data_IF_592722580138
#
_entry.id   IF_592722580138
#
_cell.length_a   1.000
_cell.length_b   1.000
_cell.length_c   1.000
_cell.angle_alpha   90.00
_cell.angle_beta   90.00
_cell.angle_gamma   90.00
#
_symmetry.space_group_name_H-M   'P 1'
#
loop_
_entity.id
_entity.type
_entity.pdbx_description
1 polymer ?
#
# COMPACT_ATOMS: atom_id res chain seq x y z
N UNK A 1 14.14 23.01 -7.29
CA UNK A 1 14.79 22.33 -8.85
C UNK A 1 14.04 21.25 -8.70
N UNK A 2 13.40 20.51 -8.00
CA UNK A 2 12.68 19.80 -8.11
C UNK A 2 11.49 19.79 -8.98
N UNK A 3 10.47 21.24 -8.66
CA UNK A 3 9.31 21.37 -8.82
C UNK A 3 8.98 21.61 -10.78
N UNK A 4 10.21 22.15 -10.94
CA UNK A 4 10.06 22.36 -12.22
C UNK A 4 10.80 20.94 -13.07
N UNK A 5 11.36 20.09 -12.60
CA UNK A 5 11.86 18.54 -13.38
C UNK A 5 10.61 17.72 -13.11
N UNK A 6 9.86 17.93 -12.41
CA UNK A 6 8.75 17.31 -11.54
C UNK A 6 7.20 17.57 -13.23
N UNK A 7 7.29 18.93 -13.02
CA UNK A 7 6.54 19.51 -14.08
C UNK A 7 7.35 18.99 -15.84
N UNK A 8 8.08 19.05 -15.77
CA UNK A 8 8.72 18.72 -17.43
C UNK A 8 8.93 17.27 -17.36
N UNK A 9 8.82 16.41 -16.19
CA UNK A 9 8.58 15.21 -16.47
C UNK A 9 7.03 14.60 -16.89
N UNK A 10 5.94 15.42 -16.23
CA UNK A 10 4.68 15.24 -16.66
C UNK A 10 4.35 15.82 -17.98
N UNK A 11 5.37 16.90 -18.21
CA UNK A 11 4.71 17.42 -19.72
C UNK A 11 5.04 16.10 -20.61
N UNK A 12 6.41 15.61 -20.53
CA UNK A 12 6.85 14.29 -21.04
C UNK A 12 5.86 13.56 -21.31
N UNK A 13 4.89 13.02 -20.00
CA UNK A 13 4.14 11.96 -20.21
C UNK A 13 2.89 12.72 -20.76
N UNK A 14 2.72 13.89 -21.57
CA UNK A 14 1.43 14.14 -21.72
C UNK A 14 1.02 13.56 -23.58
N UNK A 15 0.61 12.05 -23.74
CA UNK A 15 0.27 11.55 -24.38
C UNK A 15 1.33 10.51 -25.20
N UNK A 16 1.80 10.24 -26.48
CA UNK A 16 2.84 9.36 -26.90
C UNK A 16 3.96 9.74 -26.31
N UNK A 17 4.91 9.46 -25.47
CA UNK A 17 5.96 9.27 -25.32
C UNK A 17 6.99 8.69 -26.56
N UNK A 18 8.06 9.63 -26.97
CA UNK A 18 8.73 9.66 -28.22
C UNK A 18 9.87 8.90 -27.72
N UNK A 19 11.10 8.56 -28.60
CA UNK A 19 12.22 8.12 -28.34
C UNK A 19 12.88 9.29 -27.82
N UNK A 20 12.75 10.44 -28.51
CA UNK A 20 12.90 11.64 -27.93
C UNK A 20 12.65 12.24 -26.44
N UNK A 21 11.82 12.07 -26.12
CA UNK A 21 11.17 12.35 -24.51
C UNK A 21 11.60 11.23 -23.76
N UNK A 22 11.85 9.88 -23.90
CA UNK A 22 12.92 8.71 -23.10
C UNK A 22 13.93 9.70 -22.81
N UNK A 23 14.88 9.48 -24.27
CA UNK A 23 16.42 10.36 -23.80
C UNK A 23 16.38 11.00 -22.98
N UNK A 24 15.13 12.51 -22.63
CA UNK A 24 15.43 13.18 -22.19
C UNK A 24 14.50 12.77 -20.68
N UNK A 25 13.84 12.09 -20.56
CA UNK A 25 13.68 11.28 -19.34
C UNK A 25 14.68 10.51 -18.49
N UNK A 26 15.61 10.28 -19.47
CA UNK A 26 16.33 9.52 -18.72
C UNK A 26 17.62 10.30 -18.47
N UNK A 27 18.07 11.63 -19.00
CA UNK A 27 18.66 12.21 -19.40
C UNK A 27 18.40 13.56 -17.34
N UNK A 28 17.25 13.56 -17.14
CA UNK A 28 16.19 13.74 -16.12
C UNK A 28 16.87 13.06 -14.50
N UNK A 29 16.56 11.87 -15.26
CA UNK A 29 16.51 10.89 -14.10
C UNK A 29 18.27 10.60 -13.50
N UNK A 30 18.83 10.33 -14.51
CA UNK A 30 20.56 10.39 -14.67
C UNK A 30 21.49 11.21 -13.85
N UNK A 31 21.01 12.70 -14.20
CA UNK A 31 20.93 13.78 -13.85
C UNK A 31 20.74 14.26 -12.65
N UNK A 32 20.32 13.72 -11.50
CA UNK A 32 19.99 13.50 -10.12
C UNK A 32 19.88 12.33 -9.26
N UNK A 33 20.35 12.64 -8.14
CA UNK A 33 21.10 12.30 -6.92
C UNK A 33 20.75 12.07 -5.88
N UNK A 34 21.51 10.88 -4.68
CA UNK A 34 20.48 10.79 -3.68
C UNK A 34 19.43 11.23 -3.24
N UNK A 35 19.37 12.03 -2.38
CA UNK A 35 18.15 12.25 -1.50
C UNK A 35 16.84 13.21 -2.31
N UNK A 36 17.52 14.10 -3.08
CA UNK A 36 16.86 14.88 -4.38
C UNK A 36 16.09 13.73 -5.49
N UNK A 37 16.80 12.73 -5.91
CA UNK A 37 16.17 12.02 -7.13
C UNK A 37 15.38 10.94 -5.88
N UNK A 38 15.39 10.74 -4.55
CA UNK A 38 14.65 10.31 -3.78
C UNK A 38 12.99 11.11 -4.33
N UNK A 39 13.19 12.23 -3.48
CA UNK A 39 12.11 13.81 -3.72
C UNK A 39 11.52 13.70 -4.74
N UNK A 40 12.17 13.62 -6.04
CA UNK A 40 11.44 13.56 -7.38
C UNK A 40 11.09 13.03 -7.76
N UNK A 41 11.39 11.40 -7.68
CA UNK A 41 10.30 10.00 -7.68
C UNK A 41 9.10 10.18 -6.87
N UNK A 42 9.30 10.49 -5.42
CA UNK A 42 7.64 10.53 -4.93
C UNK A 42 7.18 11.81 -5.33
N UNK A 43 7.83 12.66 -5.54
CA UNK A 43 6.56 14.27 -6.38
C UNK A 43 6.17 13.68 -7.65
N UNK A 44 6.68 12.84 -8.32
CA UNK A 44 6.20 12.28 -9.96
C UNK A 44 4.77 11.12 -9.25
N UNK A 45 5.28 10.65 -8.65
CA UNK A 45 4.43 9.24 -7.60
C UNK A 45 3.13 10.10 -6.91
N UNK A 46 2.81 11.41 -6.93
CA UNK A 46 1.92 12.00 -5.89
C UNK A 46 0.82 12.47 -7.03
N UNK A 47 1.53 11.97 -8.14
CA UNK A 47 0.11 12.64 -8.96
C UNK A 47 -1.16 11.79 -9.16
N UNK A 48 -2.42 12.67 -9.32
CA UNK A 48 -3.49 12.02 -8.78
C UNK A 48 -4.12 11.42 -9.93
N UNK A 49 -3.60 11.15 -11.15
CA UNK A 49 -4.20 10.33 -12.22
C UNK A 49 -2.97 8.97 -12.66
N UNK A 50 -3.34 8.61 -13.87
CA UNK A 50 -2.61 7.27 -13.89
C UNK A 50 -1.04 7.36 -14.49
N UNK A 51 -0.76 8.44 -14.86
CA UNK A 51 0.66 8.40 -14.88
C UNK A 51 1.73 8.65 -13.22
N UNK A 52 1.71 7.88 -13.06
CA UNK A 52 2.74 7.48 -11.47
C UNK A 52 3.75 7.24 -12.35
N UNK A 53 5.08 7.09 -11.51
CA UNK A 53 6.36 6.42 -11.52
C UNK A 53 6.59 5.42 -12.13
N UNK A 54 5.54 4.40 -11.82
CA UNK A 54 5.43 2.69 -12.18
C UNK A 54 5.19 2.62 -13.44
N UNK A 55 3.91 3.55 -13.80
CA UNK A 55 3.98 3.37 -15.42
C UNK A 55 4.58 4.27 -16.51
N UNK A 56 5.24 5.64 -15.73
CA UNK A 56 6.47 6.05 -16.33
C UNK A 56 7.51 5.06 -17.19
N UNK A 57 8.34 4.23 -15.69
CA UNK A 57 9.52 3.55 -15.94
C UNK A 57 9.03 2.42 -16.99
N UNK A 58 7.69 2.00 -16.99
CA UNK A 58 7.34 -0.09 -17.36
C UNK A 58 6.91 0.24 -18.37
N UNK A 59 5.57 1.27 -18.83
CA UNK A 59 5.19 1.58 -19.54
C UNK A 59 4.88 2.41 -20.10
N UNK A 60 5.13 3.92 -20.05
CA UNK A 60 5.55 5.11 -20.94
C UNK A 60 7.08 5.01 -21.69
N UNK A 61 8.40 4.18 -21.39
CA UNK A 61 9.59 4.38 -21.57
C UNK A 61 9.22 2.65 -22.03
N UNK A 62 9.36 2.60 -23.68
CA UNK A 62 9.39 1.36 -24.56
C UNK A 62 10.84 0.85 -24.49
N UNK A 63 11.94 2.11 -24.47
CA UNK A 63 13.25 1.38 -24.78
C UNK A 63 13.71 0.50 -23.73
N UNK A 64 13.91 -0.66 -23.61
CA UNK A 64 14.86 -1.44 -22.54
C UNK A 64 15.92 -1.13 -22.44
N UNK A 65 16.64 -0.65 -23.16
CA UNK A 65 18.61 0.06 -22.61
C UNK A 65 18.49 0.95 -21.67
N UNK A 66 17.23 1.92 -22.36
CA UNK A 66 16.88 3.09 -21.79
C UNK A 66 16.90 2.91 -20.48
N UNK A 67 15.45 2.04 -19.96
CA UNK A 67 14.73 1.56 -18.74
C UNK A 67 15.67 0.83 -17.90
N UNK A 68 16.54 0.07 -18.37
CA UNK A 68 17.74 -0.09 -17.67
C UNK A 68 18.55 0.16 -17.17
N UNK A 69 19.17 1.43 -17.94
CA UNK A 69 20.14 2.07 -17.32
C UNK A 69 19.17 3.43 -16.24
N UNK A 70 17.87 3.77 -16.56
CA UNK A 70 17.69 4.46 -15.33
C UNK A 70 17.38 3.61 -13.86
N UNK A 71 16.57 2.23 -14.36
CA UNK A 71 17.06 1.35 -12.82
C UNK A 71 17.86 0.92 -12.11
N UNK A 72 18.99 1.05 -12.82
CA UNK A 72 20.68 0.76 -12.36
C UNK A 72 21.26 1.92 -11.89
N UNK A 73 20.56 3.35 -12.22
CA UNK A 73 20.95 4.24 -11.30
C UNK A 73 20.18 4.34 -10.07
N UNK A 74 19.00 4.19 -10.45
CA UNK A 74 18.13 4.20 -9.20
C UNK A 74 18.61 3.42 -8.01
N UNK A 75 18.82 1.88 -8.45
CA UNK A 75 19.37 0.84 -7.16
C UNK A 75 20.48 1.38 -6.70
N UNK A 76 21.65 2.57 -7.44
CA UNK A 76 22.81 2.42 -7.27
C UNK A 76 23.16 3.53 -5.76
N UNK A 77 21.89 4.43 -6.70
CA UNK A 77 21.55 5.84 -5.69
C UNK A 77 21.12 5.50 -3.96
N UNK A 78 20.08 4.60 -4.31
CA UNK A 78 19.46 3.72 -3.23
C UNK A 78 20.25 2.76 -2.36
N UNK A 79 21.29 2.41 -2.32
CA UNK A 79 22.46 1.60 -2.13
C UNK A 79 22.90 2.40 -0.95
N UNK A 80 23.20 3.65 -1.65
CA UNK A 80 23.94 4.64 -0.96
C UNK A 80 23.34 5.43 0.08
N UNK A 81 21.80 5.62 -0.05
CA UNK A 81 21.26 6.10 0.99
C UNK A 81 20.85 5.31 1.97
N UNK A 82 20.36 4.07 1.63
CA UNK A 82 20.01 2.73 2.73
C UNK A 82 18.77 3.06 2.63
N UNK A 83 18.09 2.47 3.91
CA UNK A 83 16.81 2.07 3.88
C UNK A 83 15.81 3.18 4.77
N UNK A 84 15.38 4.23 3.69
CA UNK A 84 14.57 5.34 3.92
C UNK A 84 13.30 5.63 4.74
N UNK A 85 12.30 4.42 4.49
CA UNK A 85 11.04 4.29 5.10
C UNK A 85 10.59 2.90 4.58
N UNK A 86 9.35 3.16 4.34
CA UNK A 86 8.52 1.54 3.55
C UNK A 86 7.64 2.66 3.10
N UNK A 87 7.03 2.22 1.59
CA UNK A 87 5.90 1.94 0.75
C UNK A 87 4.60 0.92 1.12
N UNK A 88 3.45 1.40 1.51
CA UNK A 88 2.21 0.74 1.79
C UNK A 88 1.68 0.72 0.40
N UNK A 89 1.31 -0.80 -0.01
CA UNK A 89 0.75 -1.56 -0.78
C UNK A 89 -0.05 -1.96 0.18
N UNK A 90 -1.98 -1.88 -0.42
CA UNK A 90 -3.11 -2.14 0.59
C UNK A 90 -4.11 -2.50 -0.86
N UNK A 91 -4.69 -3.94 -0.77
CA UNK A 91 -5.67 -4.62 -1.26
C UNK A 91 -6.68 -3.79 -0.60
N UNK A 92 -7.91 -3.93 -1.49
CA UNK A 92 -9.43 -3.24 -0.90
C UNK A 92 -10.60 -3.54 -0.18
N UNK A 93 -10.63 -4.80 -1.16
CA UNK A 93 -12.11 -5.85 -0.85
C UNK A 93 -11.93 -6.71 0.76
N UNK A 94 -12.56 -6.65 1.12
CA UNK A 94 -12.35 -7.02 2.45
C UNK A 94 -11.42 -6.74 3.44
N UNK A 95 -10.35 -6.10 2.81
CA UNK A 95 -8.95 -5.30 3.62
C UNK A 95 -9.79 -3.61 3.84
N UNK A 96 -10.26 -3.25 3.38
CA UNK A 96 -10.47 -1.42 3.32
C UNK A 96 -12.23 -1.46 3.47
N UNK A 97 -12.66 -2.39 2.34
CA UNK A 97 -14.22 -2.19 2.56
C UNK A 97 -14.67 -3.25 2.98
N UNK A 98 -15.82 -3.80 3.52
CA UNK A 98 -16.57 -5.02 4.06
C UNK A 98 -17.19 -5.29 2.44
N UNK A 99 -17.09 -5.94 2.15
CA UNK A 99 -17.39 -6.57 0.31
C UNK A 99 -17.75 -8.03 0.29
N UNK A 100 -17.06 -8.95 0.77
CA UNK A 100 -17.34 -10.52 0.76
C UNK A 100 -17.44 -11.13 1.53
N UNK A 101 -16.40 -11.69 2.39
CA UNK A 101 -16.11 -12.59 3.34
C UNK A 101 -16.16 -11.63 4.65
N UNK A 102 -15.89 -9.90 4.45
CA UNK A 102 -15.85 -9.73 6.03
C UNK A 102 -17.38 -9.51 6.32
N UNK A 103 -17.74 -9.92 7.37
CA UNK A 103 -19.02 -10.04 7.90
C UNK A 103 -19.18 -9.46 9.20
N UNK A 104 -18.26 -8.89 9.88
CA UNK A 104 -18.01 -8.11 11.37
C UNK A 104 -18.63 -6.84 10.97
N UNK A 105 -18.71 -6.06 10.38
CA UNK A 105 -19.06 -4.88 10.02
C UNK A 105 -20.30 -5.03 8.69
N UNK A 106 -21.16 -4.03 8.74
CA UNK A 106 -22.22 -4.36 7.86
C UNK A 106 -21.78 -3.68 6.09
N UNK A 107 -21.84 -4.28 5.01
CA UNK A 107 -21.35 -4.16 3.91
C UNK A 107 -21.39 -2.96 3.17
N UNK A 108 -20.46 -2.90 2.87
CA UNK A 108 -20.46 -1.03 1.70
C UNK A 108 -19.40 -0.52 1.84
N UNK A 109 -19.42 0.52 1.97
CA UNK A 109 -18.12 1.55 1.57
C UNK A 109 -17.64 2.40 2.41
N UNK A 110 -18.36 1.85 3.70
CA UNK A 110 -17.62 2.14 4.88
C UNK A 110 -16.37 1.84 5.70
N UNK A 111 -15.39 2.41 5.45
CA UNK A 111 -14.19 1.33 6.09
C UNK A 111 -14.28 0.46 7.25
N UNK A 112 -13.60 -0.68 7.40
CA UNK A 112 -13.16 -1.09 8.48
C UNK A 112 -12.52 -0.33 9.49
N UNK A 113 -12.93 0.02 10.68
CA UNK A 113 -12.76 0.76 11.72
C UNK A 113 -11.18 0.69 12.09
N UNK A 114 -10.18 1.57 11.91
CA UNK A 114 -8.97 1.95 11.81
C UNK A 114 -8.09 1.38 10.65
N UNK A 115 -8.77 1.40 9.53
CA UNK A 115 -7.98 0.89 8.48
C UNK A 115 -7.17 1.95 7.70
N UNK A 116 -7.59 3.08 8.06
CA UNK A 116 -7.19 4.29 6.59
C UNK A 116 -6.13 5.30 7.71
N UNK A 117 -6.60 5.22 9.55
CA UNK A 117 -5.03 5.51 10.54
C UNK A 117 -4.48 4.46 10.45
N UNK A 118 -4.46 3.48 10.20
CA UNK A 118 -3.38 2.30 9.89
C UNK A 118 -2.45 2.22 8.60
N UNK A 119 -3.12 2.60 7.68
CA UNK A 119 -2.39 2.81 6.15
C UNK A 119 -1.50 4.33 6.29
N UNK A 120 -2.65 5.13 6.85
CA UNK A 120 -1.73 6.57 7.11
C UNK A 120 -0.57 5.98 8.10
N UNK A 121 -0.49 6.00 9.57
CA UNK A 121 0.42 5.26 10.00
C UNK A 121 2.18 4.83 9.71
N UNK A 122 1.35 4.09 9.08
CA UNK A 122 2.38 3.01 8.29
C UNK A 122 2.85 3.98 7.05
N UNK A 123 2.49 4.99 6.42
CA UNK A 123 3.03 6.39 5.55
C UNK A 123 3.93 7.30 6.16
N UNK A 124 3.15 7.03 7.05
CA UNK A 124 4.12 8.34 8.33
C UNK A 124 5.33 7.67 8.88
N UNK A 125 4.86 6.43 8.97
CA UNK A 125 6.22 5.78 9.54
C UNK A 125 6.63 5.50 11.13
N UNK A 126 7.95 5.82 11.27
CA UNK A 126 8.18 5.24 13.03
C UNK A 126 9.03 6.95 13.12
N UNK A 127 8.83 7.85 12.41
CA UNK A 127 9.58 9.43 12.79
C UNK A 127 8.60 10.40 11.95
N UNK A 128 8.55 11.07 12.72
CA UNK A 128 8.03 12.64 13.19
C UNK A 128 7.93 13.66 11.73
N UNK A 129 8.77 13.19 11.00
CA UNK A 129 9.10 14.04 9.20
C UNK A 129 9.61 12.68 8.42
N UNK A 130 8.80 11.92 8.17
CA UNK A 130 9.34 11.08 6.99
C UNK A 130 9.84 11.75 5.65
N UNK A 131 10.27 11.25 4.75
CA UNK A 131 10.94 11.42 3.64
C UNK A 131 9.91 11.86 2.30
N UNK A 132 9.09 11.07 2.89
CA UNK A 132 7.53 10.82 1.50
C UNK A 132 6.37 10.81 2.78
N UNK A 133 4.90 11.34 2.17
CA UNK A 133 3.82 10.95 3.01
C UNK A 133 3.00 10.95 1.65
N UNK A 134 1.73 10.42 1.72
CA UNK A 134 0.82 10.23 0.51
C UNK A 134 1.10 9.48 -0.03
N UNK A 135 1.89 8.33 -0.32
CA UNK A 135 2.43 7.10 -1.56
C UNK A 135 1.74 5.36 -0.55
N UNK A 136 0.70 5.96 -0.57
CA UNK A 136 -0.16 4.88 -0.19
C UNK A 136 -0.81 4.25 -1.71
N UNK A 137 -0.71 3.28 -2.04
CA UNK A 137 -1.10 2.43 -3.16
C UNK A 137 -1.83 1.47 -3.19
N UNK A 138 -3.19 1.95 -3.18
CA UNK A 138 -3.77 0.40 -3.79
C UNK A 138 -3.73 -0.51 -4.47
N UNK A 139 -3.99 -1.37 -4.56
CA UNK A 139 -3.56 -2.71 -5.14
C UNK A 139 -4.94 -3.90 -5.63
N UNK A 140 -5.99 -3.37 -6.35
CA UNK A 140 -7.12 -4.51 -6.40
C UNK A 140 -6.83 -5.49 -7.59
N UNK A 141 -7.46 -6.58 -8.35
CA UNK A 141 -7.82 -7.65 -8.42
C UNK A 141 -9.19 -7.43 -9.45
N UNK A 142 -9.96 -6.29 -9.17
CA UNK A 142 -11.19 -6.41 -10.05
C UNK A 142 -11.29 -5.18 -10.67
N UNK A 143 -11.01 -4.95 -11.90
CA UNK A 143 -11.06 -4.00 -12.39
C UNK A 143 -12.49 -3.03 -12.36
N UNK A 144 -13.31 -3.74 -12.07
CA UNK A 144 -14.63 -2.68 -12.69
C UNK A 144 -14.05 -1.61 -10.86
N UNK A 145 -13.76 -2.63 -9.87
CA UNK A 145 -13.05 -1.67 -8.84
C UNK A 145 -12.20 -0.68 -8.86
N UNK A 146 -11.28 -0.90 -10.04
CA UNK A 146 -9.92 -0.15 -10.55
C UNK A 146 -10.34 0.66 -11.70
N UNK A 147 -11.51 0.64 -12.34
CA UNK A 147 -12.43 1.35 -12.70
C UNK A 147 -13.18 2.19 -11.98
N UNK A 148 -13.76 2.09 -10.82
CA UNK A 148 -14.26 2.94 -10.15
C UNK A 148 -13.27 3.68 -9.13
N UNK A 149 -12.28 3.74 -9.04
CA UNK A 149 -11.42 4.36 -8.52
C UNK A 149 -10.84 5.65 -9.56
N UNK A 150 -10.60 4.93 -10.57
CA UNK A 150 -10.21 5.40 -11.97
C UNK A 150 -11.43 7.00 -12.31
N UNK A 151 -12.73 6.26 -12.58
CA UNK A 151 -13.74 6.68 -12.75
C UNK A 151 -14.68 7.76 -11.29
N UNK A 152 -14.06 7.64 -10.45
CA UNK A 152 -14.74 8.41 -8.93
C UNK A 152 -15.12 8.33 -8.21
N UNK A 153 -16.08 7.17 -8.20
CA UNK A 153 -16.86 6.90 -7.08
C UNK A 153 -16.04 5.90 -6.08
N UNK A 154 -15.45 5.17 -6.16
CA UNK A 154 -14.79 4.15 -5.48
C UNK A 154 -13.63 5.84 -4.57
N UNK A 155 -13.27 6.44 -5.58
CA UNK A 155 -11.89 7.66 -4.81
C UNK A 155 -12.61 8.84 -4.42
N UNK A 156 -13.62 8.76 -4.26
CA UNK A 156 -14.23 9.49 -3.80
C UNK A 156 -15.28 9.12 -2.44
N UNK A 157 -15.11 7.91 -2.12
CA UNK A 157 -15.34 7.42 -0.76
C UNK A 157 -14.30 7.21 -0.18
N UNK A 158 -12.83 6.96 -1.09
CA UNK A 158 -11.82 6.92 -0.27
C UNK A 158 -11.02 8.63 0.19
N UNK A 159 -11.57 9.44 -0.68
CA UNK A 159 -11.58 11.17 -0.14
C UNK A 159 -12.41 11.81 0.72
N UNK A 160 -13.41 10.97 0.90
CA UNK A 160 -14.47 11.14 1.90
C UNK A 160 -14.30 10.68 3.09
N UNK A 161 -13.38 9.75 3.08
CA UNK A 161 -13.07 8.98 4.34
C UNK A 161 -11.73 9.22 4.84
N UNK A 162 -11.01 10.71 3.91
CA UNK A 162 -10.03 11.03 4.45
C UNK A 162 -8.26 10.80 4.00
N UNK A 163 -8.74 9.88 2.91
CA UNK A 163 -7.42 9.54 2.03
C UNK A 163 -7.06 10.73 0.71
N UNK A 164 -5.95 11.63 1.20
CA UNK A 164 -6.29 12.94 0.97
C UNK A 164 -4.91 12.63 -0.25
N UNK A 165 -4.48 11.69 -0.72
CA UNK A 165 -3.65 11.02 -1.81
C UNK A 165 -3.25 9.86 -1.95
N UNK A 166 -3.27 9.28 -3.18
CA UNK A 166 -3.18 7.39 -3.42
C UNK A 166 -3.19 7.34 -4.47
N UNK A 167 -1.77 7.03 -4.90
CA UNK A 167 -1.83 6.11 -6.22
C UNK A 167 -2.98 4.86 -6.34
N UNK A 168 -3.03 4.06 -7.51
CA UNK A 168 -3.86 3.17 -8.00
C UNK A 168 -3.10 2.12 -8.75
N UNK A 169 -2.67 1.91 -8.73
CA UNK A 169 -2.03 0.40 -9.30
C UNK A 169 -2.88 -0.60 -9.61
N UNK A 170 -3.58 -0.13 -10.73
CA UNK A 170 -4.82 -0.67 -11.58
C UNK A 170 -4.30 -1.23 -12.57
N UNK A 171 -3.86 -2.94 -12.01
CA UNK A 171 -3.21 -3.96 -13.43
C UNK A 171 -5.10 -3.91 -13.93
N UNK A 172 -4.09 -4.41 -15.40
CA UNK A 172 -5.21 -4.53 -16.66
C UNK A 172 -5.63 -5.95 -16.45
N UNK A 173 -6.89 -6.10 -15.06
CA UNK A 173 -7.73 -7.74 -14.53
C UNK A 173 -8.71 -8.01 -15.28
N UNK A 174 -8.75 -7.75 -16.53
CA UNK A 174 -9.68 -8.48 -17.35
C UNK A 174 -9.03 -9.86 -17.83
N UNK A 175 -9.93 -10.67 -16.91
CA UNK A 175 -9.72 -12.02 -17.13
C UNK A 175 -9.32 -13.07 -16.00
N UNK A 176 -9.04 -12.66 -14.86
CA UNK A 176 -7.78 -13.80 -13.75
C UNK A 176 -8.60 -14.62 -13.22
N UNK A 177 -8.60 -15.66 -13.53
CA UNK A 177 -9.79 -16.77 -12.79
C UNK A 177 -9.14 -18.01 -11.49
N UNK A 178 -8.09 -17.54 -11.28
CA UNK A 178 -7.13 -18.02 -10.14
C UNK A 178 -6.81 -17.37 -8.99
N UNK A 179 -6.65 -17.55 -7.64
CA UNK A 179 -6.24 -17.00 -6.88
C UNK A 179 -4.39 -17.01 -7.40
N UNK A 180 -4.50 -18.08 -7.80
CA UNK A 180 -2.59 -17.78 -8.14
C UNK A 180 -2.85 -16.89 -9.38
N UNK A 181 -3.25 -16.68 -10.29
CA UNK A 181 -2.86 -15.55 -11.52
C UNK A 181 -3.41 -14.40 -10.82
N UNK A 182 -4.21 -14.01 -9.98
CA UNK A 182 -4.13 -12.96 -9.27
C UNK A 182 -3.23 -12.76 -8.05
N UNK A 183 -2.67 -13.80 -7.63
CA UNK A 183 -1.24 -13.27 -6.65
C UNK A 183 -0.08 -12.93 -7.94
N UNK A 184 0.09 -13.56 -8.85
CA UNK A 184 1.23 -13.35 -9.62
C UNK A 184 1.14 -12.18 -10.27
N UNK A 185 -0.13 -11.36 -10.88
CA UNK A 185 0.19 -10.03 -11.17
C UNK A 185 0.02 -8.99 -9.89
N UNK A 186 -0.35 -8.91 -8.90
CA UNK A 186 0.38 -8.40 -7.46
C UNK A 186 1.84 -8.46 -7.69
N UNK A 187 2.16 -9.36 -7.60
CA UNK A 187 3.30 -9.32 -6.81
C UNK A 187 4.57 -9.18 -8.70
N UNK A 188 4.36 -8.94 -9.48
CA UNK A 188 4.82 -8.69 -10.60
C UNK A 188 4.37 -6.70 -10.66
N UNK A 189 3.33 -6.38 -9.88
CA UNK A 189 3.54 -4.88 -9.65
C UNK A 189 4.28 -4.95 -8.22
N UNK A 190 4.30 -5.51 -7.31
CA UNK A 190 5.22 -5.40 -6.32
C UNK A 190 7.13 -5.25 -6.75
N UNK A 191 7.04 -6.31 -7.76
CA UNK A 191 8.59 -5.93 -8.09
C UNK A 191 8.82 -4.94 -9.15
N UNK A 192 8.19 -4.29 -9.95
CA UNK A 192 8.14 -3.18 -10.59
C UNK A 192 8.35 -1.65 -9.38
N UNK A 193 7.11 -1.74 -8.61
CA UNK A 193 7.33 -0.88 -7.33
C UNK A 193 8.87 -0.82 -6.86
N UNK A 194 9.11 -2.28 -6.10
CA UNK A 194 10.66 -2.06 -5.49
C UNK A 194 11.85 -1.40 -6.48
N UNK A 195 11.97 -1.60 -8.16
CA UNK A 195 12.74 -1.27 -8.79
C UNK A 195 12.33 -0.15 -8.60
N UNK A 196 12.01 0.99 -9.25
CA UNK A 196 11.06 2.25 -8.83
C UNK A 196 11.22 2.63 -7.75
N UNK A 197 11.33 1.93 -6.45
CA UNK A 197 11.54 2.41 -5.23
C UNK A 197 12.84 1.54 -4.11
N UNK A 198 13.85 1.34 -4.79
CA UNK A 198 15.02 0.29 -4.46
C UNK A 198 15.02 0.68 -2.53
N UNK A 199 15.52 2.30 -2.09
CA UNK A 199 15.43 2.64 -0.94
C UNK A 199 14.56 2.64 -0.28
N UNK A 200 12.95 2.51 -0.88
CA UNK A 200 11.65 1.79 0.27
C UNK A 200 11.83 0.32 0.49
N UNK A 201 11.34 0.09 1.77
CA UNK A 201 10.41 -1.15 2.10
C UNK A 201 9.52 -1.26 1.24
N UNK A 202 8.87 -2.46 1.51
CA UNK A 202 7.19 -2.77 0.56
C UNK A 202 6.70 -3.48 1.98
N UNK A 203 5.70 -2.73 2.43
CA UNK A 203 4.60 -3.59 3.35
C UNK A 203 3.28 -3.87 2.54
N UNK A 204 2.55 -5.10 2.78
CA UNK A 204 1.91 -5.22 2.15
C UNK A 204 0.30 -5.17 3.28
N UNK A 205 -0.60 -4.40 2.73
CA UNK A 205 -1.50 -4.94 3.86
C UNK A 205 -3.23 -5.69 3.01
N UNK A 206 -3.78 -6.46 3.38
CA UNK A 206 -4.55 -7.46 2.20
C UNK A 206 -5.22 -8.30 3.52
N UNK A 207 -6.14 -8.71 2.82
CA UNK A 207 -7.66 -10.37 3.74
C UNK A 207 -7.09 -11.59 3.60
N UNK A 208 -7.54 -12.67 4.24
CA UNK A 208 -7.44 -14.06 4.17
C UNK A 208 -8.61 -14.23 3.15
N UNK A 209 -9.50 -13.82 2.76
CA UNK A 209 -10.67 -14.34 1.81
C UNK A 209 -9.77 -14.49 0.46
N UNK A 210 -9.53 -13.52 -0.03
CA UNK A 210 -8.99 -12.88 -1.60
C UNK A 210 -7.52 -13.34 -1.62
N UNK A 211 -6.95 -14.63 -1.47
CA UNK A 211 -5.34 -15.07 -1.62
C UNK A 211 -4.16 -13.87 -1.00
N UNK A 212 -4.32 -12.86 -0.73
CA UNK A 212 -3.09 -11.95 -0.51
C UNK A 212 -2.39 -12.61 0.45
N UNK A 213 -2.83 -13.35 1.79
CA UNK A 213 -1.92 -14.51 2.39
C UNK A 213 -0.88 -15.33 1.90
N UNK A 214 -1.15 -15.72 0.32
CA UNK A 214 -0.27 -16.43 -0.71
C UNK A 214 0.72 -15.35 -0.86
N UNK A 215 0.09 -13.85 -1.85
CA UNK A 215 1.26 -13.05 -2.07
C UNK A 215 1.89 -12.36 -1.33
N UNK A 216 1.47 -12.18 0.15
CA UNK A 216 2.00 -11.58 1.31
C UNK A 216 3.11 -12.75 1.58
N UNK A 217 3.36 -14.05 1.79
CA UNK A 217 3.96 -15.10 1.86
C UNK A 217 5.09 -15.39 1.19
N UNK A 218 4.91 -15.11 -0.59
CA UNK A 218 5.81 -14.80 -1.73
C UNK A 218 6.13 -13.46 -1.53
N UNK A 219 5.99 -12.72 -1.05
CA UNK A 219 6.86 -11.60 -1.06
C UNK A 219 7.90 -11.69 -0.20
N UNK A 220 7.55 -12.36 0.92
CA UNK A 220 8.96 -12.43 2.09
C UNK A 220 9.33 -13.96 1.85
N UNK A 221 9.20 -14.58 0.87
CA UNK A 221 10.21 -15.70 0.80
C UNK A 221 11.09 -15.40 -0.21
N UNK A 222 10.60 -14.26 -1.44
CA UNK A 222 11.22 -13.81 -2.77
C UNK A 222 12.13 -12.73 -2.23
N UNK A 223 11.50 -11.86 -1.02
CA UNK A 223 12.65 -10.56 -0.97
C UNK A 223 12.40 -10.17 0.63
N UNK A 224 13.05 -10.96 1.14
CA UNK A 224 12.51 -10.77 3.17
C UNK A 224 13.80 -9.50 3.57
N UNK A 225 14.37 -8.79 3.05
CA UNK A 225 14.91 -7.91 3.39
C UNK A 225 14.29 -6.55 2.94
N UNK A 226 12.97 -6.38 2.17
CA UNK A 226 12.94 -5.22 1.56
C UNK A 226 11.37 -5.30 1.67
N UNK A 227 10.40 -6.50 2.06
CA UNK A 227 9.45 -6.57 3.11
C UNK A 227 9.22 -6.33 4.42
N UNK A 228 9.74 -5.86 5.20
CA UNK A 228 9.44 -5.86 5.78
C UNK A 228 8.38 -6.43 7.31
N UNK A 229 7.34 -6.36 6.71
CA UNK A 229 6.01 -7.14 7.00
C UNK A 229 4.79 -7.14 6.41
N UNK A 230 3.99 -7.83 6.77
CA UNK A 230 2.45 -8.64 5.81
C UNK A 230 2.02 -8.30 6.98
N UNK A 231 0.45 -7.38 6.76
CA UNK A 231 -0.63 -7.21 7.77
C UNK A 231 -1.80 -8.25 6.68
N UNK A 232 -2.70 -8.48 7.56
CA UNK A 232 -3.70 -9.94 7.08
C UNK A 232 -4.61 -9.44 7.86
N UNK A 233 -5.56 -8.81 7.48
CA UNK A 233 -7.07 -8.91 8.20
C UNK A 233 -7.75 -10.00 8.07
N UNK A 234 -7.99 -11.06 9.05
CA UNK A 234 -8.90 -12.06 9.29
C UNK A 234 -10.23 -12.06 9.03
N UNK A 235 -10.46 -12.40 8.12
CA UNK A 235 -12.10 -12.22 7.61
C UNK A 235 -12.80 -13.81 7.19
N UNK A 236 -12.04 -14.80 7.46
CA UNK A 236 -12.16 -16.14 7.60
C UNK A 236 -12.11 -17.24 8.98
N UNK A 237 -11.96 -16.46 9.85
CA UNK A 237 -10.98 -17.13 10.92
C UNK A 237 -10.22 -17.79 10.87
N UNK A 238 -9.37 -17.53 10.63
CA UNK A 238 -7.57 -18.20 10.29
C UNK A 238 -7.27 -18.89 11.94
N UNK A 239 -7.00 -20.00 11.57
CA UNK A 239 -6.61 -21.17 12.91
C UNK A 239 -5.32 -20.37 13.88
N UNK A 240 -5.49 -20.70 15.45
CA UNK A 240 -4.41 -19.79 15.83
C UNK A 240 -2.94 -20.65 15.52
N UNK A 241 -2.78 -22.15 14.98
CA UNK A 241 -1.55 -22.70 14.39
C UNK A 241 -0.88 -22.06 12.94
N UNK A 242 -1.75 -21.83 12.03
CA UNK A 242 -1.48 -20.89 10.90
C UNK A 242 -1.24 -19.78 11.18
N UNK A 243 -1.99 -19.10 11.73
CA UNK A 243 -1.62 -17.28 12.67
C UNK A 243 -0.06 -17.60 12.89
N UNK A 244 0.53 -18.56 13.91
CA UNK A 244 1.90 -18.85 14.42
C UNK A 244 2.86 -19.03 13.25
N UNK A 245 2.18 -20.07 12.41
CA UNK A 245 3.03 -20.44 11.20
C UNK A 245 3.34 -19.15 10.19
N UNK A 246 2.13 -18.65 9.73
CA UNK A 246 2.29 -17.26 8.68
C UNK A 246 3.24 -16.16 9.43
N UNK A 247 3.05 -15.71 10.69
CA UNK A 247 3.76 -14.88 11.44
C UNK A 247 5.39 -15.05 11.70
N UNK A 248 5.78 -16.39 11.56
CA UNK A 248 6.94 -16.56 12.00
C UNK A 248 7.76 -16.59 10.09
N UNK A 249 7.38 -15.79 8.96
CA UNK A 249 7.38 -15.79 8.01
C UNK A 249 7.16 -14.63 7.76
N UNK A 250 6.52 -13.41 8.79
CA UNK A 250 6.40 -12.13 8.72
C UNK A 250 5.38 -11.21 8.32
N UNK A 251 4.17 -12.93 8.26
CA UNK A 251 2.93 -12.47 7.59
C UNK A 251 2.14 -12.24 9.17
N UNK A 252 1.32 -11.35 9.48
CA UNK A 252 0.46 -11.01 10.79
C UNK A 252 -0.83 -10.98 10.07
N UNK A 253 -1.31 -12.09 10.79
CA UNK A 253 -2.59 -12.28 10.27
C UNK A 253 -3.30 -11.10 11.83
N UNK A 254 -4.33 -10.88 11.32
CA UNK A 254 -4.67 -9.61 12.44
C UNK A 254 -6.45 -9.79 12.38
N UNK A 255 -6.90 -9.16 13.43
CA UNK A 255 -8.45 -9.10 13.52
C UNK A 255 -8.76 -7.90 13.57
N UNK A 256 -7.92 -6.79 13.74
CA UNK A 256 -8.57 -5.42 13.66
C UNK A 256 -7.44 -4.25 13.68
N UNK A 257 -7.21 -3.31 13.10
CA UNK A 257 -6.21 -2.36 12.63
C UNK A 257 -5.68 -2.04 13.82
N UNK A 258 -5.96 -2.12 15.11
CA UNK A 258 -5.25 -1.53 16.82
C UNK A 258 -4.64 -2.85 16.84
N UNK A 259 -4.79 -3.96 16.73
CA UNK A 259 -3.67 -5.26 16.92
C UNK A 259 -2.84 -5.00 15.57
N UNK A 260 -3.13 -4.87 14.70
CA UNK A 260 -2.02 -4.10 13.40
C UNK A 260 -1.06 -3.24 13.68
N UNK A 261 -1.30 -2.01 14.13
CA UNK A 261 -0.62 -1.08 15.01
C UNK A 261 0.31 -1.40 16.06
N UNK A 262 -0.47 -2.33 17.28
CA UNK A 262 0.76 -2.63 17.60
C UNK A 262 1.96 -3.59 17.50
N UNK A 263 1.62 -4.44 16.59
CA UNK A 263 2.42 -5.53 15.82
C UNK A 263 3.21 -4.54 14.97
N UNK A 264 3.14 -3.76 14.35
CA UNK A 264 3.75 -2.50 13.74
C UNK A 264 4.55 -1.86 14.50
N UNK A 265 4.38 -1.28 15.61
CA UNK A 265 4.92 -0.92 16.21
C UNK A 265 6.00 -1.42 16.46
N UNK A 266 5.79 -3.06 16.91
CA UNK A 266 7.03 -4.04 17.81
C UNK A 266 7.58 -4.26 16.47
N UNK A 267 7.76 -4.38 15.34
CA UNK A 267 8.18 -3.95 14.44
C UNK A 267 9.22 -2.50 13.92
N UNK A 268 8.76 -1.92 14.50
CA UNK A 268 9.33 -0.54 14.52
C UNK A 268 9.01 0.63 13.28
N UNK A 269 7.37 0.19 12.71
CA UNK A 269 6.84 0.47 11.73
C UNK A 269 6.25 1.56 11.91
N UNK A 270 5.77 1.49 12.81
CA UNK A 270 4.64 3.06 13.39
C UNK A 270 5.63 3.53 14.47
N UNK A 271 5.09 4.51 14.63
CA UNK A 271 5.54 5.43 16.00
C UNK A 271 4.70 5.32 16.92
N UNK A 272 4.38 5.61 18.56
CA UNK A 272 3.84 5.41 19.55
C UNK A 272 2.46 6.37 19.33
N UNK A 273 2.63 7.33 18.71
CA UNK A 273 2.20 8.52 18.46
C UNK A 273 0.38 8.21 17.60
N UNK A 274 1.13 7.00 16.15
CA UNK A 274 0.88 6.35 15.32
C UNK A 274 -0.11 5.77 16.05
N UNK A 275 0.25 4.71 16.68
CA UNK A 275 -0.22 3.92 17.54
C UNK A 275 -1.48 4.32 18.18
N UNK A 276 -1.68 5.48 19.01
CA UNK A 276 -2.47 5.97 19.95
C UNK A 276 -3.35 7.06 18.68
N UNK A 277 -3.37 7.34 17.58
CA UNK A 277 -3.79 7.97 16.73
C UNK A 277 -4.78 6.69 15.53
N UNK A 278 -4.52 5.51 15.66
CA UNK A 278 -5.11 4.66 15.24
C UNK A 278 -5.81 4.24 16.36
N UNK A 279 -5.58 3.92 17.38
CA UNK A 279 -6.25 3.73 18.28
C UNK A 279 -7.87 4.26 18.55
N UNK A 280 -7.21 5.83 18.55
CA UNK A 280 -8.73 6.68 18.79
C UNK A 280 -9.57 6.75 17.72
N UNK A 281 -9.02 7.16 16.19
CA UNK A 281 -10.10 6.77 15.15
C UNK A 281 -11.01 5.67 15.27
N UNK A 282 -10.14 4.66 15.10
CA UNK A 282 -11.03 3.00 15.05
C UNK A 282 -11.81 3.17 16.07
N UNK A 283 -11.48 3.10 17.42
CA UNK A 283 -12.34 3.66 18.53
C UNK A 283 -13.73 4.62 17.82
N UNK A 284 -13.84 5.59 17.58
CA UNK A 284 -14.30 6.45 17.12
C UNK A 284 -15.42 5.71 16.18
N UNK A 285 -14.90 5.36 15.19
CA UNK A 285 -15.33 4.79 14.30
C UNK A 285 -15.76 3.59 14.39
N UNK A 286 -16.24 2.74 15.09
CA UNK A 286 -16.63 1.49 15.70
C UNK A 286 -17.80 1.86 16.35
N UNK A 287 -18.07 3.28 16.78
CA UNK A 287 -19.24 3.64 17.77
C UNK A 287 -20.13 4.11 17.02
N UNK A 288 -19.77 4.92 15.29
CA UNK A 288 -20.31 4.91 14.75
C UNK A 288 -21.05 4.10 13.84
N UNK A 289 -20.77 2.57 13.88
CA UNK A 289 -21.24 1.31 12.55
C UNK A 289 -22.82 1.15 13.06
N UNK A 290 -23.57 1.14 12.17
CA UNK A 290 -25.00 1.21 12.48
C UNK A 290 -24.94 -0.81 12.08
N UNK A 291 -24.78 -1.24 13.61
CA UNK A 291 -24.73 -2.72 13.55
C UNK A 291 -25.94 -3.33 12.99
N UNK A 292 -26.07 -4.60 12.39
CA UNK A 292 -27.00 -5.51 12.28
C UNK A 292 -27.59 -6.58 13.02
N UNK A 293 -26.83 -6.66 14.33
CA UNK A 293 -27.27 -7.67 15.22
C UNK A 293 -26.58 -6.93 16.61
N UNK A 294 -27.55 -7.27 17.85
CA UNK A 294 -26.54 -6.88 19.01
C UNK A 294 -25.25 -7.94 19.32
N UNK A 295 -25.68 -8.74 18.86
CA UNK A 295 -24.41 -10.02 18.43
C UNK A 295 -22.82 -9.57 17.98
N UNK A 296 -23.27 -9.51 16.92
CA UNK A 296 -22.26 -8.60 16.05
C UNK A 296 -21.62 -7.50 16.55
N UNK A 297 -21.86 -6.76 17.26
CA UNK A 297 -21.91 -5.50 17.58
C UNK A 297 -20.39 -6.45 18.84
N UNK A 298 -21.24 -6.80 20.03
CA UNK A 298 -20.62 -7.90 21.42
C UNK A 298 -19.42 -8.26 20.72
N UNK A 299 -19.48 -8.85 19.92
CA UNK A 299 -18.04 -10.11 18.55
C UNK A 299 -17.02 -9.19 18.62
N UNK A 300 -17.15 -7.98 17.73
CA UNK A 300 -16.42 -7.36 17.25
C UNK A 300 -15.88 -6.39 18.50
N UNK A 301 -16.71 -5.48 18.81
CA UNK A 301 -16.18 -4.74 20.18
C UNK A 301 -15.11 -5.62 20.92
N UNK A 302 -15.49 -6.81 21.08
CA UNK A 302 -14.44 -7.45 22.15
C UNK A 302 -13.11 -7.62 21.44
N UNK A 303 -12.97 -7.68 20.79
CA UNK A 303 -11.45 -8.02 19.77
C UNK A 303 -11.10 -6.65 19.91
N UNK A 304 -11.80 -5.65 19.78
CA UNK A 304 -11.18 -3.80 19.93
C UNK A 304 -10.52 -4.40 21.00
N UNK A 305 -11.31 -4.27 22.43
CA UNK A 305 -10.93 -4.25 23.96
C UNK A 305 -10.03 -4.93 23.92
N UNK A 306 -9.48 -6.24 23.50
CA UNK A 306 -8.37 -7.59 23.57
C UNK A 306 -7.63 -6.51 22.64
N UNK A 307 -7.63 -6.22 21.96
CA UNK A 307 -6.36 -5.64 21.36
C UNK A 307 -6.02 -4.18 22.04
N UNK A 308 -6.72 -3.48 22.40
CA UNK A 308 -6.53 -1.77 22.97
C UNK A 308 -5.82 -2.79 24.51
N UNK A 309 -6.55 -3.29 24.91
CA UNK A 309 -5.80 -4.14 26.34
C UNK A 309 -4.46 -4.66 26.06
N UNK A 310 -3.93 -5.29 25.28
CA UNK A 310 -2.77 -5.38 24.66
C UNK A 310 -1.48 -4.31 24.74
N UNK A 311 -2.74 -3.21 24.24
CA UNK A 311 -1.34 -1.71 23.66
C UNK A 311 -0.59 -1.49 24.93
N UNK A 312 -1.99 -1.60 26.46
CA UNK A 312 -1.57 -1.14 27.80
C UNK A 312 -0.68 -1.96 28.62
N UNK A 313 -0.42 -2.80 28.75
CA UNK A 313 0.24 -3.62 29.44
C UNK A 313 1.80 -4.16 29.20
#
# INVERSE_FOLDING_TARGET
MSADLVTEVHELQEGWTSAADERRLAEIFLGVHGVELTELKNAINRRDDHHDLEELLFDDVDDDEIRARVLAHLAAEAQALGRVGVKVLSDIDDTVFPMIHETRYPRGHTPVPGVLAFLQALDDGPVDNPLSRGDLTFVTARPELAMGLVEGSTKDALRTAGVVSSSVLAGEVLGLRSKDAMADVKLANVERYRQAFPEYGVVFVGDTGQGDVLVGTRMREAYPQDCPAVFVHDVVATAQPERDRLAALGVHVVDTYVGAAGVARGLGLVSDAGVAEVTEQALAELDEVAWESAEQERDTRALFERDVGGLLG
#
